data_IF_339700408461
#
_entry.id   IF_339700408461
#
_cell.length_a   1.000
_cell.length_b   1.000
_cell.length_c   1.000
_cell.angle_alpha   90.00
_cell.angle_beta   90.00
_cell.angle_gamma   90.00
#
_symmetry.space_group_name_H-M   'P 1'
#
loop_
_entity.id
_entity.type
_entity.pdbx_description
1 polymer ?
#
# COMPACT_ATOMS: atom_id res chain seq x y z
N UNK A 1 -22.15 -105.41 5.47
CA UNK A 1 -22.40 -103.83 6.12
C UNK A 1 -20.80 -102.97 5.96
N UNK A 2 -19.75 -103.58 5.26
CA UNK A 2 -18.76 -103.26 4.52
C UNK A 2 -18.83 -102.12 3.60
N UNK A 3 -20.02 -101.71 2.82
CA UNK A 3 -19.81 -101.22 1.42
C UNK A 3 -20.51 -99.60 1.53
N UNK A 4 -20.92 -99.39 2.67
CA UNK A 4 -21.11 -98.34 3.24
C UNK A 4 -20.00 -97.20 3.59
N UNK A 5 -18.91 -97.84 4.32
CA UNK A 5 -18.17 -97.15 4.67
C UNK A 5 -16.77 -96.64 4.25
N UNK A 6 -16.84 -97.42 2.75
CA UNK A 6 -15.92 -97.51 1.57
C UNK A 6 -16.70 -95.50 1.02
N UNK A 7 -17.96 -96.14 0.48
CA UNK A 7 -18.60 -95.16 -0.03
C UNK A 7 -18.77 -93.59 0.55
N UNK A 8 -18.52 -93.23 2.08
CA UNK A 8 -18.10 -92.28 2.51
C UNK A 8 -17.25 -91.67 2.68
N UNK A 9 -15.92 -92.75 2.76
CA UNK A 9 -14.58 -92.09 3.08
C UNK A 9 -14.51 -91.56 1.19
N UNK A 10 -14.97 -92.14 0.10
CA UNK A 10 -14.83 -91.39 -1.07
C UNK A 10 -15.13 -90.28 -1.54
N UNK A 11 -16.39 -89.75 -0.53
CA UNK A 11 -17.26 -88.54 -0.84
C UNK A 11 -16.54 -87.25 0.36
N UNK A 12 -15.76 -87.81 1.32
CA UNK A 12 -15.21 -87.16 2.27
C UNK A 12 -13.60 -86.46 1.65
N UNK A 13 -13.24 -86.90 0.18
CA UNK A 13 -11.85 -86.78 -0.77
C UNK A 13 -12.43 -86.00 -1.86
N UNK A 14 -13.61 -86.27 -2.11
CA UNK A 14 -14.10 -85.32 -3.17
C UNK A 14 -14.35 -84.06 -2.41
N UNK A 15 -14.53 -83.02 -1.22
CA UNK A 15 -14.75 -81.77 -1.16
C UNK A 15 -13.20 -81.09 -1.35
N UNK A 16 -13.65 -79.73 -2.32
CA UNK A 16 -12.98 -79.11 -2.75
C UNK A 16 -12.70 -78.56 -1.30
N UNK A 17 -11.10 -78.65 -1.57
CA UNK A 17 -10.22 -77.48 -0.51
C UNK A 17 -10.79 -76.14 -0.37
N UNK A 18 -11.50 -75.56 0.40
CA UNK A 18 -11.30 -73.62 0.35
C UNK A 18 -10.26 -73.56 0.69
N UNK A 19 -9.68 -72.78 -0.66
CA UNK A 19 -8.84 -72.07 -0.37
C UNK A 19 -9.39 -70.85 0.16
N UNK A 20 -9.49 -70.13 1.58
CA UNK A 20 -9.31 -69.46 1.83
C UNK A 20 -8.24 -68.03 1.16
N UNK A 21 -9.27 -67.28 0.80
CA UNK A 21 -8.33 -66.07 0.07
C UNK A 21 -8.22 -65.49 0.99
N UNK A 22 -6.17 -65.31 1.26
CA UNK A 22 -6.03 -64.24 2.15
C UNK A 22 -6.13 -63.06 1.25
N UNK A 23 -6.60 -61.79 1.48
CA UNK A 23 -7.38 -61.14 1.74
C UNK A 23 -6.52 -59.94 1.79
N UNK A 24 -5.71 -59.70 0.76
CA UNK A 24 -4.53 -58.63 0.94
C UNK A 24 -5.15 -57.57 1.19
N UNK A 25 -5.47 -57.05 2.60
CA UNK A 25 -5.63 -55.69 2.64
C UNK A 25 -4.99 -54.80 1.77
N UNK A 26 -4.89 -54.14 0.62
CA UNK A 26 -4.48 -53.25 0.25
C UNK A 26 -4.04 -51.61 0.72
N UNK A 27 -2.90 -51.55 1.68
CA UNK A 27 -2.50 -50.24 2.64
C UNK A 27 -2.63 -49.04 1.39
N UNK A 28 -3.82 -48.74 0.56
CA UNK A 28 -3.50 -47.74 -0.50
C UNK A 28 -3.90 -46.40 0.61
N UNK A 29 -4.14 -46.66 1.46
CA UNK A 29 -4.37 -45.25 2.42
C UNK A 29 -3.05 -44.56 2.70
N UNK A 30 -2.15 -44.25 2.71
CA UNK A 30 -0.88 -43.97 3.15
C UNK A 30 -0.69 -42.49 2.26
N UNK A 31 -0.79 -42.45 0.90
CA UNK A 31 -0.41 -41.58 0.05
C UNK A 31 -1.13 -40.15 0.02
N UNK A 32 -2.65 -41.02 0.25
CA UNK A 32 -3.65 -40.04 -0.18
C UNK A 32 -3.63 -39.03 1.31
N UNK A 33 -3.44 -39.32 2.37
CA UNK A 33 -3.56 -38.80 3.55
C UNK A 33 -1.63 -38.14 3.83
N UNK A 34 -0.61 -38.04 3.52
CA UNK A 34 0.36 -37.39 2.75
C UNK A 34 0.25 -35.95 2.21
N UNK A 35 -0.53 -36.37 0.60
CA UNK A 35 -0.58 -35.67 -0.14
C UNK A 35 -1.80 -34.42 0.62
N UNK A 36 -3.12 -34.96 0.93
CA UNK A 36 -3.83 -33.89 2.02
C UNK A 36 -3.31 -32.95 2.66
N UNK A 37 -1.79 -33.81 3.47
CA UNK A 37 -1.45 -32.83 4.81
C UNK A 37 -0.43 -31.94 3.79
N UNK A 38 0.07 -32.22 2.84
CA UNK A 38 0.86 -31.35 2.09
C UNK A 38 0.53 -29.99 1.44
N UNK A 39 -0.92 -30.47 0.95
CA UNK A 39 -1.72 -29.18 0.20
C UNK A 39 -1.85 -28.58 1.62
N UNK A 40 -2.64 -28.94 2.65
CA UNK A 40 -2.57 -27.80 3.57
C UNK A 40 -1.92 -27.30 4.38
N UNK A 41 -0.18 -27.99 4.34
CA UNK A 41 0.71 -26.85 4.80
C UNK A 41 0.45 -25.92 3.54
N UNK A 42 0.62 -26.12 2.32
CA UNK A 42 1.27 -25.42 1.35
C UNK A 42 -0.32 -24.64 0.89
N UNK A 43 -1.15 -24.71 1.29
CA UNK A 43 -2.17 -23.86 1.64
C UNK A 43 -1.72 -22.74 2.89
N UNK A 44 -1.59 -23.47 4.07
CA UNK A 44 -1.63 -22.60 5.34
C UNK A 44 -0.06 -21.64 5.04
N UNK A 45 0.82 -22.13 4.41
CA UNK A 45 2.07 -21.32 4.53
C UNK A 45 2.12 -20.24 3.17
N UNK A 46 0.95 -20.02 1.98
CA UNK A 46 0.62 -19.43 1.28
C UNK A 46 -0.54 -17.88 2.18
N UNK A 47 -1.33 -18.50 2.92
CA UNK A 47 -2.71 -18.11 2.85
C UNK A 47 -2.24 -16.45 3.97
N UNK A 48 -0.81 -16.92 4.55
CA UNK A 48 -0.14 -16.18 5.47
C UNK A 48 0.03 -14.74 4.64
N UNK A 49 1.01 -14.97 3.80
CA UNK A 49 1.34 -13.55 3.07
C UNK A 49 0.39 -13.16 1.84
N UNK A 50 -0.49 -14.00 1.94
CA UNK A 50 -1.68 -13.60 0.88
C UNK A 50 -2.97 -12.58 1.74
N UNK A 51 -2.87 -13.01 3.05
CA UNK A 51 -3.76 -12.64 4.25
C UNK A 51 -3.05 -10.89 4.21
N UNK A 52 -1.53 -11.12 4.73
CA UNK A 52 -1.12 -10.01 4.95
C UNK A 52 -0.41 -9.32 4.02
N UNK A 53 -0.32 -9.84 2.35
CA UNK A 53 -0.08 -8.57 1.42
C UNK A 53 -1.74 -8.20 0.83
N UNK A 54 -2.07 -8.50 0.89
CA UNK A 54 -4.15 -8.17 0.24
C UNK A 54 -4.34 -7.33 1.44
N UNK A 55 -4.32 -7.10 3.02
CA UNK A 55 -4.71 -6.15 3.91
C UNK A 55 -3.44 -5.13 3.74
N UNK A 56 -2.65 -5.23 3.66
CA UNK A 56 -1.52 -4.12 3.10
C UNK A 56 -2.03 -3.49 2.00
N UNK A 57 -2.21 -4.28 0.87
CA UNK A 57 -2.53 -3.44 -0.28
C UNK A 57 -4.12 -3.00 -0.29
N UNK A 58 -4.88 -3.30 0.13
CA UNK A 58 -6.13 -2.80 1.03
C UNK A 58 -6.11 -1.39 1.47
N UNK A 59 -5.08 -1.47 2.54
CA UNK A 59 -5.01 -0.16 3.35
C UNK A 59 -4.41 0.78 2.37
N UNK A 60 -3.19 0.28 1.58
CA UNK A 60 -2.61 1.49 0.73
C UNK A 60 -3.45 1.95 -0.19
N UNK A 61 -4.51 0.99 -0.78
CA UNK A 61 -5.29 1.70 -1.63
C UNK A 61 -6.01 1.93 -1.02
N UNK A 62 -6.74 2.83 -0.03
CA UNK A 62 -7.29 3.36 0.68
C UNK A 62 -6.64 4.75 0.72
N UNK A 63 -5.55 5.00 1.28
CA UNK A 63 -4.46 6.04 1.31
C UNK A 63 -4.09 6.80 -0.37
N UNK A 64 -4.57 6.11 -1.51
CA UNK A 64 -4.04 6.39 -2.58
C UNK A 64 -5.08 7.62 -3.11
N UNK A 65 -6.24 8.00 -2.54
CA UNK A 65 -7.10 9.12 -2.75
C UNK A 65 -6.30 10.05 -1.82
N UNK A 66 -6.15 11.06 -2.39
CA UNK A 66 -5.74 12.54 -1.78
C UNK A 66 -6.68 12.64 -1.33
N UNK A 67 -7.28 12.42 0.39
CA UNK A 67 -8.74 13.27 0.72
C UNK A 67 -8.17 15.22 0.33
N UNK A 68 -9.70 15.35 -0.55
CA UNK A 68 -9.74 16.82 -1.27
C UNK A 68 -9.32 17.24 0.71
N UNK A 69 -8.41 18.81 0.36
CA UNK A 69 -8.27 19.50 1.59
C UNK A 69 -9.60 20.28 2.11
N UNK A 70 -9.80 19.76 3.60
CA UNK A 70 -10.92 20.04 4.45
C UNK A 70 -10.68 21.13 3.89
N UNK A 71 -12.01 22.09 3.86
CA UNK A 71 -12.17 23.12 3.68
C UNK A 71 -11.66 24.26 5.41
N UNK A 72 -11.03 25.19 4.84
CA UNK A 72 -10.70 25.67 5.84
C UNK A 72 -11.47 27.51 5.67
N UNK A 73 -12.18 27.68 6.74
CA UNK A 73 -12.86 28.36 6.82
C UNK A 73 -12.78 29.75 7.41
N UNK A 74 -11.37 29.63 8.13
CA UNK A 74 -10.82 30.70 9.14
C UNK A 74 -10.61 32.25 8.13
N UNK A 75 -10.42 33.25 8.36
CA UNK A 75 -9.82 34.40 8.27
C UNK A 75 -7.82 33.92 7.70
N UNK A 76 -7.70 34.32 6.29
CA UNK A 76 -6.14 33.69 6.20
C UNK A 76 -5.43 34.90 6.55
N UNK A 77 -4.30 34.52 6.79
CA UNK A 77 -2.96 34.98 7.32
C UNK A 77 -2.51 36.25 6.50
N UNK A 78 -2.21 37.79 7.28
CA UNK A 78 -1.69 38.62 6.28
C UNK A 78 -0.63 37.98 5.48
N UNK A 79 -0.36 38.85 4.43
CA UNK A 79 0.91 38.28 3.70
C UNK A 79 1.77 38.45 4.31
N UNK A 80 3.07 37.91 3.97
CA UNK A 80 4.81 38.45 4.29
C UNK A 80 4.70 40.02 4.07
N UNK A 81 5.51 40.77 4.65
CA UNK A 81 5.92 42.08 4.35
C UNK A 81 6.74 41.89 3.14
N UNK A 82 6.77 42.47 2.24
CA UNK A 82 8.17 42.72 1.37
C UNK A 82 9.45 43.82 1.46
N UNK A 83 10.68 43.39 1.56
CA UNK A 83 11.98 43.77 2.24
C UNK A 83 12.58 44.30 0.54
N UNK A 84 12.81 45.42 0.07
CA UNK A 84 13.22 45.89 -1.20
C UNK A 84 14.90 45.71 -1.19
N UNK A 85 15.02 45.14 0.05
CA UNK A 85 16.86 45.27 -0.02
C UNK A 85 17.42 43.49 -0.12
N UNK A 86 16.13 42.99 0.02
CA UNK A 86 16.37 41.49 -0.45
C UNK A 86 15.66 40.89 -1.42
N UNK A 87 16.76 39.41 -1.97
CA UNK A 87 16.12 38.63 -3.02
C UNK A 87 14.51 38.02 -2.77
N UNK A 88 14.34 37.90 -4.08
CA UNK A 88 12.55 37.14 -3.83
C UNK A 88 13.01 35.41 -4.23
N UNK A 89 12.55 35.21 -3.25
CA UNK A 89 12.69 33.49 -3.29
C UNK A 89 11.06 33.18 -3.23
N UNK A 90 10.50 32.06 -4.75
CA UNK A 90 9.67 31.48 -4.42
C UNK A 90 9.62 29.78 -4.25
N UNK A 91 8.53 29.67 -3.51
CA UNK A 91 8.45 28.12 -3.11
C UNK A 91 6.93 27.42 -3.85
N UNK A 92 7.20 27.34 -4.66
CA UNK A 92 5.14 26.79 -4.68
C UNK A 92 5.13 25.63 -4.38
N UNK A 93 3.79 25.23 -4.42
CA UNK A 93 2.78 24.50 -3.49
C UNK A 93 1.44 23.94 -4.67
N UNK A 94 1.31 22.66 -4.72
CA UNK A 94 0.39 22.06 -5.39
C UNK A 94 -1.07 22.03 -4.27
N UNK A 95 -2.23 22.87 -4.76
CA UNK A 95 -3.40 22.66 -4.11
C UNK A 95 -4.10 20.94 -4.07
N UNK A 96 -3.32 20.26 -4.97
CA UNK A 96 -3.20 18.61 -4.30
C UNK A 96 -2.43 17.89 -4.11
N UNK A 97 -1.47 18.70 -3.42
CA UNK A 97 -0.64 17.74 -2.70
C UNK A 97 0.75 18.04 -3.74
N UNK A 98 1.93 18.37 -2.28
CA UNK A 98 3.36 18.66 -2.69
C UNK A 98 4.26 17.66 -1.71
N UNK A 99 5.05 17.23 -2.42
CA UNK A 99 6.39 16.27 -1.55
C UNK A 99 6.65 17.22 -0.50
N UNK A 100 6.95 16.68 0.37
CA UNK A 100 6.88 17.11 1.84
C UNK A 100 8.41 17.87 1.80
N UNK A 101 9.64 16.61 1.77
CA UNK A 101 10.80 16.67 1.27
C UNK A 101 11.48 17.85 0.69
N UNK A 102 10.98 17.73 -0.79
CA UNK A 102 11.39 18.65 -2.08
C UNK A 102 10.73 20.34 -1.31
N UNK A 103 9.41 20.16 -0.32
CA UNK A 103 9.09 21.61 -0.26
C UNK A 103 9.55 22.06 1.34
N UNK A 104 9.82 21.49 1.96
CA UNK A 104 10.15 22.13 3.25
C UNK A 104 11.42 21.91 3.47
N UNK A 105 12.81 21.44 2.67
CA UNK A 105 14.14 20.93 2.88
C UNK A 105 14.41 22.50 2.31
N UNK A 106 14.45 22.96 1.51
CA UNK A 106 14.51 24.56 0.70
C UNK A 106 13.79 25.43 1.33
N UNK A 107 12.61 25.14 1.92
CA UNK A 107 12.14 26.35 2.64
C UNK A 107 12.58 26.72 3.58
N UNK A 108 12.87 25.84 4.86
CA UNK A 108 13.66 25.83 5.86
C UNK A 108 15.23 26.31 5.96
N UNK A 109 15.63 26.05 4.46
CA UNK A 109 16.79 26.42 5.06
C UNK A 109 16.83 28.23 3.98
N UNK A 110 16.05 28.50 3.17
CA UNK A 110 15.59 30.08 2.73
C UNK A 110 15.03 31.02 3.27
N UNK A 111 14.20 30.72 4.44
CA UNK A 111 13.32 31.24 5.34
C UNK A 111 15.03 31.54 6.59
N UNK A 112 15.29 30.51 6.84
CA UNK A 112 16.63 30.84 7.88
C UNK A 112 17.36 32.00 7.92
N UNK A 113 18.02 31.62 6.22
CA UNK A 113 19.00 32.36 5.58
C UNK A 113 18.88 33.75 6.09
N UNK A 114 17.62 34.37 6.25
CA UNK A 114 17.91 35.76 6.52
C UNK A 114 17.77 36.96 4.85
N UNK A 115 18.18 36.17 3.92
CA UNK A 115 18.87 36.79 2.63
C UNK A 115 17.39 37.05 1.45
N UNK A 116 16.55 36.63 1.82
CA UNK A 116 14.92 36.44 0.77
C UNK A 116 13.91 36.66 1.98
N UNK A 117 12.69 37.44 0.39
CA UNK A 117 11.84 37.66 0.76
C UNK A 117 11.41 36.29 0.04
N UNK A 118 10.79 35.33 0.73
CA UNK A 118 9.87 34.01 1.00
C UNK A 118 8.81 33.88 0.84
N UNK A 119 8.13 33.86 -0.62
CA UNK A 119 6.88 33.34 -0.64
C UNK A 119 6.40 31.71 -1.13
N UNK A 120 5.41 31.17 -0.59
CA UNK A 120 4.93 30.29 -1.00
C UNK A 120 3.76 30.61 -1.57
N UNK A 121 3.86 29.82 -2.90
CA UNK A 121 2.78 30.34 -4.01
C UNK A 121 1.95 29.12 -4.37
N UNK A 122 0.86 28.76 -4.39
CA UNK A 122 -0.16 27.70 -5.30
C UNK A 122 -0.80 28.34 -6.49
N UNK A 123 -1.47 27.74 -7.39
CA UNK A 123 -2.56 28.01 -8.15
C UNK A 123 -3.88 28.92 -7.86
N UNK A 124 -3.94 28.36 -6.48
CA UNK A 124 -5.19 29.02 -5.46
C UNK A 124 -4.67 29.63 -3.71
N UNK A 125 -5.04 30.30 -3.09
CA UNK A 125 -5.10 30.79 -1.56
C UNK A 125 -5.60 30.07 -1.18
N UNK A 126 -5.68 28.66 -0.77
CA UNK A 126 -6.66 27.46 0.00
C UNK A 126 -5.81 26.37 0.62
N UNK A 127 -6.22 25.88 1.53
CA UNK A 127 -5.74 24.62 2.17
C UNK A 127 -4.74 23.97 0.81
N UNK A 128 -3.47 23.47 1.12
CA UNK A 128 -2.33 23.03 0.20
C UNK A 128 -1.73 22.11 1.16
N UNK A 129 -2.41 20.95 0.92
CA UNK A 129 -1.26 19.64 1.51
C UNK A 129 0.14 19.33 0.89
N UNK A 130 1.05 19.59 2.22
CA UNK A 130 2.47 18.85 1.81
C UNK A 130 2.61 17.89 2.91
N UNK A 131 2.58 16.74 1.95
CA UNK A 131 2.63 15.34 2.44
C UNK A 131 3.50 14.63 1.77
N UNK A 132 4.21 13.42 2.57
CA UNK A 132 5.17 12.63 2.11
C UNK A 132 4.54 11.72 1.28
N UNK A 133 5.47 11.04 0.26
CA UNK A 133 4.57 9.86 -0.45
C UNK A 133 4.02 8.67 0.60
N UNK A 134 2.98 8.37 0.47
CA UNK A 134 2.35 7.39 1.22
C UNK A 134 3.19 5.64 1.00
N UNK A 135 3.16 5.15 1.94
CA UNK A 135 2.73 5.19 3.52
C UNK A 135 3.01 6.36 4.47
N UNK A 136 4.44 6.78 4.22
CA UNK A 136 5.22 7.74 5.07
C UNK A 136 4.45 8.69 5.64
N UNK A 137 4.49 8.75 7.19
CA UNK A 137 3.66 9.64 8.04
C UNK A 137 2.72 10.94 7.75
N UNK A 138 2.35 11.11 9.02
CA UNK A 138 0.94 12.58 8.37
C UNK A 138 2.01 13.83 7.90
N UNK A 139 0.76 14.15 6.69
CA UNK A 139 1.46 15.56 5.83
C UNK A 139 0.88 16.54 6.92
N UNK A 140 1.48 17.67 6.29
CA UNK A 140 1.39 19.21 7.38
C UNK A 140 0.57 20.17 5.98
N UNK A 141 -1.14 20.46 6.57
CA UNK A 141 -1.18 21.21 5.40
C UNK A 141 -0.84 22.78 5.72
N UNK A 142 -1.04 23.75 4.70
CA UNK A 142 -0.72 24.73 4.92
C UNK A 142 -1.48 25.91 4.12
N UNK A 143 -1.49 26.82 4.01
CA UNK A 143 -1.58 27.78 3.35
C UNK A 143 -0.86 28.98 2.84
N UNK A 144 -0.87 28.79 1.12
CA UNK A 144 0.10 29.69 0.81
C UNK A 144 -0.03 30.90 0.90
N UNK A 145 0.96 31.85 0.67
CA UNK A 145 1.17 33.37 0.82
C UNK A 145 0.51 33.79 -0.16
N UNK A 146 0.44 33.43 -1.45
CA UNK A 146 -0.11 33.92 -2.53
C UNK A 146 -0.83 32.93 -3.44
N UNK A 147 -1.75 33.38 -3.70
CA UNK A 147 -2.30 32.09 -5.69
C UNK A 147 -1.58 32.66 -6.67
N UNK A 148 -1.12 32.05 -7.20
CA UNK A 148 -0.36 32.30 -8.71
C UNK A 148 -0.89 34.12 -9.40
N UNK A 149 -2.27 33.54 -9.42
CA UNK A 149 -3.03 34.93 -9.89
C UNK A 149 -2.59 36.30 -8.77
N UNK A 150 -2.55 36.12 -7.92
CA UNK A 150 -2.17 37.12 -6.56
C UNK A 150 -0.27 37.58 -7.03
N UNK A 151 0.04 36.60 -7.30
CA UNK A 151 1.78 36.75 -7.67
C UNK A 151 1.80 37.59 -8.76
N UNK A 152 1.44 37.43 -9.60
CA UNK A 152 1.49 37.62 -11.22
C UNK A 152 1.22 39.01 -10.70
N UNK A 153 -0.71 39.49 -10.17
CA UNK A 153 -0.60 41.04 -10.31
C UNK A 153 0.58 42.02 -9.22
N UNK A 154 1.19 41.53 -7.90
CA UNK A 154 1.86 42.21 -6.80
C UNK A 154 3.16 42.23 -7.64
N UNK A 155 3.99 41.27 -7.86
CA UNK A 155 5.12 41.34 -8.84
C UNK A 155 5.44 41.62 -10.41
N UNK A 156 6.01 42.93 -10.51
CA UNK A 156 6.05 42.70 -12.25
C UNK A 156 7.23 41.88 -12.53
N UNK A 157 8.24 41.52 -11.67
CA UNK A 157 9.32 40.91 -11.91
C UNK A 157 9.57 39.52 -11.38
N UNK A 158 10.00 38.84 -12.41
CA UNK A 158 10.27 37.66 -12.26
C UNK A 158 11.15 37.11 -10.43
N UNK A 159 11.42 36.06 -9.82
CA UNK A 159 11.95 36.14 -8.46
C UNK A 159 13.33 35.60 -9.24
N UNK A 160 14.14 35.88 -8.11
CA UNK A 160 15.35 35.31 -8.30
C UNK A 160 15.56 33.94 -8.21
N UNK A 161 14.24 33.20 -7.17
CA UNK A 161 15.09 32.04 -7.53
C UNK A 161 13.61 31.57 -7.31
N UNK A 162 13.35 30.05 -8.00
CA UNK A 162 11.75 29.55 -7.85
C UNK A 162 12.35 27.88 -7.51
N UNK A 163 11.56 27.53 -6.27
CA UNK A 163 11.37 26.30 -6.13
C UNK A 163 11.04 25.38 -6.56
N UNK A 164 10.92 24.46 -7.28
CA UNK A 164 9.82 23.72 -7.56
C UNK A 164 9.76 22.01 -7.23
N UNK A 165 8.96 21.80 -6.14
CA UNK A 165 8.48 20.56 -5.52
C UNK A 165 8.26 19.36 -6.69
N UNK A 166 8.72 18.48 -6.28
CA UNK A 166 7.68 16.93 -6.81
C UNK A 166 6.15 17.03 -6.66
N UNK A 167 5.14 16.88 -7.65
CA UNK A 167 3.97 17.08 -7.35
C UNK A 167 3.47 15.50 -7.58
N UNK A 168 3.31 14.57 -6.01
CA UNK A 168 3.09 13.21 -6.92
C UNK A 168 1.53 12.82 -7.78
N UNK A 169 0.74 14.20 -7.82
CA UNK A 169 -0.25 13.89 -7.97
C UNK A 169 -0.87 15.00 -9.24
N UNK A 170 -0.11 14.63 -10.55
CA UNK A 170 -0.37 15.85 -11.97
C UNK A 170 -1.23 15.14 -12.55
N UNK A 171 -2.72 14.93 -12.70
CA UNK A 171 -3.74 14.58 -13.52
C UNK A 171 -4.70 15.92 -13.57
#
# INVERSE_FOLDING_TARGET
MIQQQTMNEIKKMAAPHSTKAVKGSGRRSGYFGWLRRGMFYLLAVAALPLLVGGAMAAANASQIWVSEPLAFSGELPPRPAHDPAKLTAVVLAGNRGTENADFLAPYSVLATSGAFNLYVVAPERRLSPVTPMPPLSPGVDIIPDLSMAEFDRAFQSAPDLIVIPNYPHID
#
